data_IF_971317866487
#
_entry.id   IF_971317866487
#
_cell.length_a   1.000
_cell.length_b   1.000
_cell.length_c   1.000
_cell.angle_alpha   90.00
_cell.angle_beta   90.00
_cell.angle_gamma   90.00
#
_symmetry.space_group_name_H-M   'P 1'
#
loop_
_entity.id
_entity.type
_entity.pdbx_description
1 polymer ?
#
# COMPACT_ATOMS: atom_id res chain seq x y z
N UNK A 1 -26.69 26.80 -23.62
CA UNK A 1 -25.47 27.03 -23.57
C UNK A 1 -24.35 25.80 -23.51
N UNK A 2 -23.38 25.64 -24.73
CA UNK A 2 -22.47 24.81 -25.09
C UNK A 2 -21.40 25.30 -24.24
N UNK A 3 -20.76 24.52 -23.24
CA UNK A 3 -19.60 24.45 -22.65
C UNK A 3 -18.04 24.42 -24.01
N UNK A 4 -17.97 25.41 -24.04
CA UNK A 4 -16.90 25.08 -25.56
C UNK A 4 -15.46 25.00 -24.45
N UNK A 5 -15.32 23.71 -24.16
CA UNK A 5 -13.75 23.51 -23.45
C UNK A 5 -12.91 23.67 -24.01
N UNK A 6 -11.48 24.20 -23.81
CA UNK A 6 -10.65 24.51 -24.84
C UNK A 6 -9.46 23.73 -25.09
N UNK A 7 -9.15 23.20 -25.98
CA UNK A 7 -8.30 22.45 -26.27
C UNK A 7 -7.24 21.89 -25.33
N UNK A 8 -6.56 23.35 -24.77
CA UNK A 8 -5.24 24.02 -24.12
C UNK A 8 -5.49 23.31 -22.67
N UNK A 9 -6.96 23.38 -22.57
CA UNK A 9 -7.40 22.93 -20.85
C UNK A 9 -7.61 21.56 -20.96
N UNK A 10 -8.16 20.69 -22.17
CA UNK A 10 -8.03 18.87 -22.18
C UNK A 10 -6.35 18.30 -21.84
N UNK A 11 -5.41 19.41 -22.73
CA UNK A 11 -3.95 18.88 -22.52
C UNK A 11 -3.61 19.27 -21.27
N UNK A 12 -3.84 20.31 -20.26
CA UNK A 12 -3.46 20.37 -18.96
C UNK A 12 -4.19 19.38 -18.09
N UNK A 13 -5.26 19.06 -18.03
CA UNK A 13 -5.86 18.10 -16.95
C UNK A 13 -5.26 16.59 -17.68
N UNK A 14 -4.80 16.56 -18.64
CA UNK A 14 -4.36 14.71 -19.19
C UNK A 14 -3.19 14.71 -18.78
N UNK A 15 -2.26 16.07 -19.04
CA UNK A 15 -0.90 15.75 -18.17
C UNK A 15 -1.10 15.95 -16.86
N UNK A 16 -2.02 16.60 -16.19
CA UNK A 16 -1.79 16.46 -14.49
C UNK A 16 -2.22 15.19 -14.13
N UNK A 17 -3.71 14.69 -14.64
CA UNK A 17 -3.71 13.14 -14.39
C UNK A 17 -2.60 12.03 -14.50
N UNK A 18 -2.19 12.51 -15.74
CA UNK A 18 -0.42 11.29 -16.06
C UNK A 18 0.78 11.92 -14.91
N UNK A 19 0.88 12.64 -14.41
CA UNK A 19 2.14 13.16 -13.90
C UNK A 19 1.07 12.33 -11.87
N UNK A 20 0.39 12.60 -11.61
CA UNK A 20 -0.88 12.23 -10.63
C UNK A 20 -0.57 10.57 -10.52
N UNK A 21 -0.58 9.80 -11.56
CA UNK A 21 -1.04 8.19 -11.82
C UNK A 21 0.16 7.79 -12.06
N UNK A 22 1.48 8.68 -12.18
CA UNK A 22 2.71 8.23 -12.06
C UNK A 22 3.36 8.09 -10.73
N UNK A 23 3.09 9.10 -9.96
CA UNK A 23 3.86 9.52 -8.77
C UNK A 23 2.88 8.45 -7.87
N UNK A 24 1.29 7.94 -8.00
CA UNK A 24 0.87 7.11 -7.42
C UNK A 24 1.60 5.82 -7.59
N UNK A 25 1.71 5.39 -9.02
CA UNK A 25 2.49 4.26 -9.97
C UNK A 25 3.77 3.97 -8.74
N UNK A 26 5.10 5.34 -8.60
CA UNK A 26 5.85 5.14 -7.76
C UNK A 26 5.96 4.78 -6.38
N UNK A 27 4.57 5.28 -5.39
CA UNK A 27 4.29 5.36 -4.39
C UNK A 27 4.02 3.92 -4.26
N UNK A 28 3.55 3.02 -4.77
CA UNK A 28 2.78 1.90 -5.10
C UNK A 28 4.15 1.16 -4.92
N UNK A 29 5.03 0.98 -5.79
CA UNK A 29 6.58 0.20 -6.20
C UNK A 29 7.13 0.47 -5.14
N UNK A 30 7.76 1.56 -4.75
CA UNK A 30 8.24 1.82 -3.54
C UNK A 30 7.86 1.28 -2.28
N UNK A 31 6.42 1.33 -1.67
CA UNK A 31 6.05 0.60 -0.82
C UNK A 31 5.76 -0.87 -0.62
N UNK A 32 5.25 -1.59 -2.12
CA UNK A 32 5.57 -2.81 -2.10
C UNK A 32 6.72 -3.70 -2.05
N UNK A 33 8.00 -3.41 -2.59
CA UNK A 33 9.41 -3.59 -3.00
C UNK A 33 9.88 -3.64 -0.62
N UNK A 34 9.74 -2.09 -0.25
CA UNK A 34 10.07 -2.68 1.36
C UNK A 34 9.20 -3.37 2.09
N UNK A 35 7.48 -3.44 1.89
CA UNK A 35 6.88 -4.62 2.35
C UNK A 35 7.91 -6.33 2.00
N UNK A 36 8.01 -6.55 0.77
CA UNK A 36 8.42 -7.38 0.14
C UNK A 36 10.27 -7.66 0.73
N UNK A 37 10.64 -6.75 1.43
CA UNK A 37 12.02 -7.12 1.41
C UNK A 37 11.56 -7.29 2.96
N UNK A 38 10.84 -6.50 3.91
CA UNK A 38 10.78 -7.03 5.00
C UNK A 38 9.92 -8.33 5.90
N UNK A 39 8.94 -8.30 4.80
CA UNK A 39 7.99 -9.41 5.15
C UNK A 39 8.00 -10.77 4.08
N UNK A 40 9.07 -10.88 3.58
CA UNK A 40 9.07 -11.95 2.86
C UNK A 40 8.95 -13.21 3.01
N UNK A 41 9.61 -13.65 4.70
CA UNK A 41 9.31 -14.39 5.32
C UNK A 41 8.37 -13.94 6.38
N UNK A 42 7.49 -13.34 6.48
CA UNK A 42 6.31 -13.50 7.61
C UNK A 42 4.93 -13.42 7.30
N UNK A 43 4.75 -13.47 5.34
CA UNK A 43 3.75 -13.57 5.12
C UNK A 43 3.64 -14.16 3.64
N UNK A 44 3.24 -15.47 3.99
CA UNK A 44 3.01 -15.92 2.59
C UNK A 44 2.57 -15.81 1.28
N UNK A 45 1.66 -15.01 1.52
CA UNK A 45 0.66 -14.04 0.31
C UNK A 45 1.34 -13.06 0.02
N UNK A 46 2.06 -12.85 -1.52
CA UNK A 46 2.46 -11.65 -1.74
C UNK A 46 1.25 -10.36 -2.06
N UNK A 47 0.38 -10.67 -2.27
CA UNK A 47 -1.34 -9.92 -2.65
C UNK A 47 -1.39 -9.67 -1.21
N UNK A 48 -0.68 -9.99 -0.25
CA UNK A 48 -1.72 -8.62 0.75
C UNK A 48 -0.39 -7.98 0.79
N UNK A 49 1.21 -7.74 0.64
CA UNK A 49 1.74 -6.45 0.28
C UNK A 49 1.05 -6.28 -0.95
N UNK A 50 0.85 -6.49 -2.02
CA UNK A 50 0.08 -5.74 -2.84
C UNK A 50 -1.00 -4.81 -2.43
N UNK A 51 -1.67 -5.42 -2.34
CA UNK A 51 -2.97 -4.53 -1.40
C UNK A 51 -2.90 -3.23 -0.05
N UNK A 52 -1.33 -3.59 0.55
CA UNK A 52 -1.36 -2.58 1.38
C UNK A 52 -0.84 -1.60 0.63
N UNK A 53 0.15 -1.85 -0.44
CA UNK A 53 0.77 -1.12 -1.17
C UNK A 53 -0.08 -0.05 -1.74
N UNK A 54 -1.44 -0.47 -2.46
CA UNK A 54 -2.51 0.06 -3.07
C UNK A 54 -3.27 0.97 -2.26
N UNK A 55 -3.65 0.46 -0.76
CA UNK A 55 -3.98 1.51 -0.07
C UNK A 55 -2.98 2.85 0.05
N UNK A 56 -2.06 2.56 0.61
CA UNK A 56 -1.19 3.85 0.61
C UNK A 56 -1.01 4.53 -0.73
N UNK A 57 -0.55 4.13 -1.79
CA UNK A 57 -0.74 5.05 -2.75
C UNK A 57 -2.45 5.76 -3.60
N UNK A 58 -2.93 5.19 -2.66
CA UNK A 58 -4.34 5.57 -2.97
C UNK A 58 -4.79 6.48 -1.60
N UNK A 59 -4.03 6.88 -0.51
CA UNK A 59 -4.18 7.60 0.44
C UNK A 59 -2.99 9.07 0.09
N UNK A 60 -3.35 10.01 1.05
CA UNK A 60 -2.60 10.78 1.37
C UNK A 60 -1.40 11.09 2.50
N UNK A 61 -1.15 9.84 2.90
CA UNK A 61 -0.55 9.13 3.58
C UNK A 61 0.86 8.38 3.28
N UNK A 62 1.87 8.98 3.51
CA UNK A 62 3.37 8.36 2.99
C UNK A 62 3.36 7.15 3.94
N UNK A 63 3.56 5.92 3.34
CA UNK A 63 4.22 4.40 4.11
C UNK A 63 5.56 4.72 4.75
N UNK A 64 5.43 4.57 6.17
CA UNK A 64 6.75 4.57 7.12
C UNK A 64 6.51 2.63 7.57
N UNK A 65 7.74 2.35 7.08
CA UNK A 65 7.83 1.07 7.40
C UNK A 65 8.35 0.51 8.62
N UNK A 66 8.93 2.09 9.72
CA UNK A 66 8.94 1.50 10.82
C UNK A 66 7.97 1.51 11.89
N UNK A 67 7.26 2.89 11.57
CA UNK A 67 5.86 2.38 12.46
C UNK A 67 4.91 1.41 12.08
N UNK A 68 4.94 0.56 11.15
CA UNK A 68 4.30 -0.20 10.92
C UNK A 68 4.62 -1.39 10.96
N UNK A 69 5.88 -2.16 11.12
CA UNK A 69 6.36 -2.94 11.89
C UNK A 69 5.88 -2.83 13.35
N UNK A 70 6.25 -1.30 13.89
CA UNK A 70 5.66 -0.95 15.58
C UNK A 70 4.70 -1.64 15.79
N UNK A 71 3.73 -0.86 15.28
CA UNK A 71 1.86 -0.70 15.44
C UNK A 71 1.36 -2.55 15.37
N UNK A 72 2.13 -3.31 14.33
CA UNK A 72 2.02 -4.66 13.96
C UNK A 72 2.56 -5.37 15.09
N UNK A 73 3.59 -5.10 15.90
CA UNK A 73 3.93 -5.87 16.81
C UNK A 73 3.59 -5.59 18.30
N UNK A 74 2.96 -4.08 18.02
CA UNK A 74 2.14 -3.86 19.32
C UNK A 74 0.94 -5.06 19.63
N UNK A 75 0.19 -4.83 18.17
CA UNK A 75 -1.16 -5.43 18.08
C UNK A 75 -1.21 -7.18 18.55
N UNK A 76 0.31 -7.47 17.72
CA UNK A 76 0.09 -8.88 17.74
C UNK A 76 0.69 -9.26 19.46
N UNK A 77 1.39 -8.08 20.21
CA UNK A 77 1.99 -8.61 21.97
C UNK A 77 0.62 -8.15 22.17
N UNK A 78 -0.69 -7.53 22.27
CA UNK A 78 -2.17 -7.08 22.60
C UNK A 78 -2.95 -8.57 22.67
N UNK A 79 -2.91 -9.21 21.55
CA UNK A 79 -4.06 -10.19 21.71
C UNK A 79 -4.22 -11.09 22.26
N UNK A 80 -4.96 -11.81 22.58
CA UNK A 80 -5.18 -13.68 23.54
C UNK A 80 -4.29 -14.67 23.05
N UNK A 81 -3.85 -15.45 23.95
CA UNK A 81 -3.11 -16.61 23.60
C UNK A 81 -3.39 -17.38 22.35
N UNK A 82 -4.67 -17.40 22.36
CA UNK A 82 -5.38 -18.31 21.51
C UNK A 82 -5.79 -17.48 19.92
N UNK A 83 -5.26 -16.00 19.60
CA UNK A 83 -5.49 -15.41 18.56
C UNK A 83 -4.52 -15.96 17.33
N UNK A 84 -5.37 -15.98 16.21
CA UNK A 84 -4.85 -16.47 15.25
C UNK A 84 -3.59 -15.43 14.49
N UNK A 85 -3.59 -14.46 15.17
CA UNK A 85 -2.59 -13.61 14.48
C UNK A 85 -1.00 -13.64 15.69
N UNK A 86 -1.22 -14.60 16.84
CA UNK A 86 -0.26 -15.23 17.57
C UNK A 86 0.15 -16.56 16.79
N UNK A 87 -0.70 -17.37 16.22
CA UNK A 87 -0.24 -18.46 15.49
C UNK A 87 0.11 -18.01 14.65
N UNK A 88 1.55 -18.84 14.28
CA UNK A 88 2.65 -19.35 13.88
C UNK A 88 1.64 -20.31 12.68
N UNK A 89 1.05 -20.28 11.68
CA UNK A 89 0.50 -21.29 10.74
C UNK A 89 1.71 -22.24 10.24
N UNK A 90 2.03 -22.63 10.88
CA UNK A 90 3.03 -23.89 10.32
C UNK A 90 2.52 -25.12 9.62
N UNK A 91 1.02 -25.14 9.47
CA UNK A 91 0.36 -26.40 8.73
C UNK A 91 -0.67 -25.51 7.96
N UNK A 92 -0.26 -25.39 6.70
CA UNK A 92 -1.28 -25.65 5.60
C UNK A 92 -1.25 -27.12 4.92
N UNK A 93 -2.41 -27.79 5.06
CA UNK A 93 -2.26 -29.50 4.73
C UNK A 93 -2.36 -29.31 3.35
#
# INVERSE_FOLDING_TARGET
>A
MEYTYNDREELEIGVNTMITLEKKLEQYKHTYVQLKGELKWKTSDSRTGMMIAAMYAGSDKLFDLGRFLEISSYIKNQVGMFSYLKSYHRFVV
#
